data_IF_586361580112
#
_entry.id   IF_586361580112
#
_cell.length_a   1.000
_cell.length_b   1.000
_cell.length_c   1.000
_cell.angle_alpha   90.00
_cell.angle_beta   90.00
_cell.angle_gamma   90.00
#
_symmetry.space_group_name_H-M   'P 1'
#
loop_
_entity.id
_entity.type
_entity.pdbx_description
1 polymer ?
#
# COMPACT_ATOMS: atom_id res chain seq x y z
N UNK A 1 20.51 15.47 20.48
CA UNK A 1 21.22 15.68 22.25
C UNK A 1 20.74 14.55 23.16
N UNK A 2 18.99 14.21 23.39
CA UNK A 2 18.56 12.99 23.86
C UNK A 2 19.61 11.71 24.06
N UNK A 3 19.64 11.36 23.07
CA UNK A 3 20.44 10.08 22.57
C UNK A 3 21.84 9.63 23.01
N UNK A 4 22.37 11.02 22.62
CA UNK A 4 23.92 11.01 23.17
C UNK A 4 23.81 11.33 24.98
N UNK A 5 22.67 12.25 25.74
CA UNK A 5 22.79 12.59 26.95
C UNK A 5 23.00 11.27 27.57
N UNK A 6 21.78 10.56 26.92
CA UNK A 6 21.01 9.12 27.39
C UNK A 6 22.17 7.88 27.67
N UNK A 7 23.02 8.09 26.82
CA UNK A 7 24.69 7.15 26.89
C UNK A 7 25.23 7.90 27.54
N UNK A 8 26.02 9.04 27.70
CA UNK A 8 26.98 9.71 28.46
C UNK A 8 26.43 9.11 29.54
N UNK A 9 24.96 9.33 30.18
CA UNK A 9 24.62 9.50 32.01
C UNK A 9 23.88 7.91 32.18
N UNK A 10 24.80 6.98 30.94
CA UNK A 10 24.57 5.32 31.35
C UNK A 10 22.96 5.41 31.56
N UNK A 11 21.98 6.00 31.16
CA UNK A 11 20.44 5.84 31.03
C UNK A 11 20.06 4.65 30.11
N UNK A 12 19.85 3.44 29.92
CA UNK A 12 19.06 2.55 29.25
C UNK A 12 18.10 3.28 28.64
N UNK A 13 17.91 3.20 26.90
CA UNK A 13 16.21 3.21 26.59
C UNK A 13 15.76 2.08 26.72
N UNK A 14 14.82 1.77 27.86
CA UNK A 14 13.89 1.18 27.63
C UNK A 14 12.96 1.36 27.13
N UNK A 15 11.83 0.23 26.73
CA UNK A 15 10.43 0.82 25.64
C UNK A 15 9.85 2.41 27.27
N UNK A 16 9.89 1.75 28.16
CA UNK A 16 9.06 2.43 29.46
C UNK A 16 9.63 4.09 28.86
N UNK A 17 11.13 4.22 29.19
CA UNK A 17 11.72 5.55 29.14
C UNK A 17 11.78 5.92 27.57
N UNK A 18 11.53 5.30 26.70
CA UNK A 18 11.43 5.89 25.15
C UNK A 18 9.73 6.24 25.11
N UNK A 19 8.95 5.62 25.69
CA UNK A 19 7.49 5.80 25.51
C UNK A 19 7.46 7.75 26.41
N UNK A 20 8.06 7.22 27.72
CA UNK A 20 7.82 8.90 28.43
C UNK A 20 8.45 9.65 27.67
N UNK A 21 9.79 9.54 27.56
CA UNK A 21 10.32 11.09 26.61
C UNK A 21 9.77 11.15 25.55
N UNK A 22 9.14 10.25 24.65
CA UNK A 22 8.06 10.47 23.36
C UNK A 22 6.66 11.81 24.17
N UNK A 23 6.28 11.13 24.90
CA UNK A 23 5.18 12.30 25.67
C UNK A 23 5.92 13.29 25.88
N UNK A 24 6.99 13.45 26.58
CA UNK A 24 7.66 14.85 26.99
C UNK A 24 7.95 15.97 26.03
N UNK A 25 8.55 14.75 25.16
CA UNK A 25 8.47 15.83 23.36
C UNK A 25 6.98 16.30 23.02
N UNK A 26 6.18 15.73 23.31
CA UNK A 26 4.43 16.11 22.70
C UNK A 26 4.13 17.08 23.77
N UNK A 27 4.62 17.11 24.65
CA UNK A 27 3.67 18.13 25.73
C UNK A 27 5.11 19.31 25.39
N UNK A 28 5.82 19.07 25.11
CA UNK A 28 6.85 20.47 25.12
C UNK A 28 6.47 21.11 23.75
N UNK A 29 6.25 20.43 22.72
CA UNK A 29 6.24 20.67 21.59
C UNK A 29 4.80 19.94 20.69
N UNK A 30 3.45 20.58 21.16
CA UNK A 30 2.25 19.96 20.75
C UNK A 30 1.94 19.90 19.02
N UNK A 31 3.01 20.27 18.10
CA UNK A 31 2.89 20.00 16.96
C UNK A 31 3.58 18.82 16.37
N UNK A 32 4.17 18.00 17.36
CA UNK A 32 5.20 16.77 17.16
C UNK A 32 4.08 15.84 17.40
N UNK A 33 4.44 14.51 16.61
CA UNK A 33 3.92 13.63 16.60
C UNK A 33 4.46 11.94 17.23
N UNK A 34 3.25 11.78 18.30
CA UNK A 34 4.54 10.89 18.93
C UNK A 34 4.93 9.69 18.51
N UNK A 35 4.49 8.98 17.48
CA UNK A 35 4.46 8.08 16.47
C UNK A 35 5.91 8.03 15.77
N UNK A 36 6.38 9.41 15.78
CA UNK A 36 7.38 9.49 15.26
C UNK A 36 8.75 9.17 15.95
N UNK A 37 8.51 9.13 16.99
CA UNK A 37 9.52 9.13 18.34
C UNK A 37 9.34 7.96 18.64
N UNK A 38 8.56 7.27 19.23
CA UNK A 38 7.92 6.12 19.64
C UNK A 38 6.35 5.70 19.39
N UNK A 39 6.79 3.98 18.90
CA UNK A 39 5.37 3.14 18.71
C UNK A 39 5.94 1.85 18.95
N UNK A 40 4.50 1.49 19.53
CA UNK A 40 4.50 0.22 19.79
C UNK A 40 3.45 -0.74 19.09
N UNK A 41 3.43 -1.70 19.10
CA UNK A 41 2.44 -2.89 18.09
C UNK A 41 2.72 -4.47 19.03
N UNK A 42 1.78 -4.52 20.10
CA UNK A 42 1.96 -5.51 21.00
C UNK A 42 3.25 -6.04 21.50
N UNK A 43 3.43 -7.32 21.22
CA UNK A 43 4.86 -7.72 21.16
C UNK A 43 6.16 -7.15 20.40
N UNK A 44 5.51 -7.42 19.36
CA UNK A 44 7.09 -6.65 18.14
C UNK A 44 7.33 -5.54 18.99
N UNK A 45 8.88 -5.60 18.22
CA UNK A 45 10.26 -4.62 18.72
C UNK A 45 9.59 -2.84 18.14
N UNK A 46 9.55 -1.97 19.33
CA UNK A 46 8.92 -0.98 19.03
C UNK A 46 9.69 -0.35 17.72
N UNK A 47 9.02 0.82 17.26
CA UNK A 47 9.75 1.16 15.93
C UNK A 47 9.43 3.09 16.40
N UNK A 48 9.77 3.87 15.67
CA UNK A 48 10.01 4.97 15.94
C UNK A 48 11.82 5.92 15.86
N UNK A 49 12.03 6.58 16.16
CA UNK A 49 13.02 7.74 16.34
C UNK A 49 14.16 7.35 17.59
N UNK A 50 13.33 6.98 18.57
CA UNK A 50 14.24 7.14 19.56
C UNK A 50 14.93 5.78 20.56
N UNK A 51 13.89 4.82 20.22
CA UNK A 51 14.39 3.79 20.69
C UNK A 51 14.95 2.64 19.67
N UNK A 52 14.77 2.97 18.32
CA UNK A 52 15.66 2.24 17.14
C UNK A 52 16.69 3.29 17.35
N UNK A 53 17.43 4.54 17.24
CA UNK A 53 18.71 5.08 17.28
C UNK A 53 19.01 4.86 18.23
N UNK A 54 19.16 4.78 19.81
CA UNK A 54 19.49 4.75 20.41
C UNK A 54 20.20 3.20 20.44
N UNK A 55 19.23 2.10 20.35
CA UNK A 55 19.95 0.98 20.31
C UNK A 55 20.81 0.98 18.72
N UNK A 56 20.62 1.48 17.80
CA UNK A 56 21.68 1.63 16.62
C UNK A 56 23.13 2.24 17.15
N UNK A 57 22.89 3.01 18.09
CA UNK A 57 24.07 4.00 18.26
C UNK A 57 24.75 3.09 19.45
N UNK A 58 24.50 2.45 20.16
CA UNK A 58 25.24 1.39 21.11
C UNK A 58 25.59 0.05 20.44
N UNK A 59 24.74 -0.18 19.41
CA UNK A 59 25.48 -1.49 18.72
C UNK A 59 26.50 -0.91 17.97
N UNK A 60 26.87 0.22 17.02
CA UNK A 60 28.08 0.75 16.83
C UNK A 60 28.87 0.93 17.56
N UNK A 61 28.99 1.73 18.55
CA UNK A 61 29.51 1.38 19.80
C UNK A 61 29.88 0.48 19.85
N UNK A 62 29.14 -0.56 20.19
CA UNK A 62 29.73 -2.05 20.27
C UNK A 62 30.79 -2.88 19.95
N UNK A 63 30.15 -2.53 18.08
CA UNK A 63 31.16 -3.01 16.52
C UNK A 63 32.23 -2.11 16.75
N UNK A 64 32.98 -0.96 17.60
CA UNK A 64 34.22 -0.22 17.53
C UNK A 64 34.43 -1.10 18.62
N UNK A 65 34.27 -1.37 19.10
CA UNK A 65 34.74 -1.60 20.58
C UNK A 65 35.08 -0.69 22.20
N UNK A 66 34.14 0.35 21.71
CA UNK A 66 34.09 1.39 22.47
C UNK A 66 33.18 1.12 24.03
N UNK A 67 32.02 -0.58 24.04
CA UNK A 67 31.30 -1.02 24.56
C UNK A 67 31.18 -2.07 24.50
N UNK A 68 31.15 -2.51 25.78
CA UNK A 68 31.36 -4.37 25.99
C UNK A 68 30.14 -4.99 24.83
N UNK A 69 30.20 -6.07 24.49
CA UNK A 69 29.56 -6.93 23.55
C UNK A 69 28.85 -8.10 24.50
N UNK A 70 27.43 -7.58 24.93
CA UNK A 70 26.40 -9.05 25.46
C UNK A 70 25.84 -9.75 24.26
N UNK A 71 26.27 -10.97 24.12
CA UNK A 71 25.34 -11.52 22.89
C UNK A 71 23.69 -12.13 23.20
N UNK A 72 23.40 -11.03 22.66
CA UNK A 72 21.09 -11.94 22.79
C UNK A 72 20.97 -12.65 21.65
N UNK A 73 20.16 -13.75 22.63
CA UNK A 73 19.37 -14.46 22.03
C UNK A 73 18.53 -13.69 20.25
N UNK A 74 18.59 -14.84 19.65
CA UNK A 74 18.04 -14.33 18.00
C UNK A 74 16.48 -14.82 18.43
N UNK A 75 15.53 -13.47 18.21
CA UNK A 75 14.06 -13.46 18.30
C UNK A 75 13.49 -14.71 17.87
N UNK A 76 12.30 -15.43 17.95
CA UNK A 76 11.32 -16.69 17.11
C UNK A 76 10.50 -15.55 15.95
N UNK A 77 10.52 -16.59 14.99
CA UNK A 77 9.42 -15.88 13.78
C UNK A 77 8.27 -16.03 14.42
N UNK A 78 7.42 -14.64 14.30
CA UNK A 78 6.11 -15.11 14.30
C UNK A 78 5.55 -15.10 12.97
N UNK A 79 4.61 -16.31 12.90
CA UNK A 79 3.83 -16.27 11.64
C UNK A 79 3.19 -15.28 11.47
N UNK A 80 3.50 -14.65 10.34
CA UNK A 80 2.24 -13.39 9.51
C UNK A 80 1.15 -14.47 8.95
N UNK A 81 -0.08 -14.22 8.99
CA UNK A 81 -1.67 -14.43 8.67
C UNK A 81 -1.50 -14.04 7.25
N UNK A 82 -1.73 -14.94 5.96
CA UNK A 82 -1.46 -14.63 4.59
C UNK A 82 -2.78 -14.07 4.04
N UNK A 83 -4.35 -13.42 4.88
CA UNK A 83 -5.39 -13.10 5.01
C UNK A 83 -5.30 -11.69 5.41
N UNK A 84 -5.83 -10.71 4.46
CA UNK A 84 -6.20 -8.95 5.15
C UNK A 84 -7.33 -9.06 6.39
N UNK A 85 -8.57 -9.37 6.04
CA UNK A 85 -9.56 -9.64 6.75
C UNK A 85 -10.02 -10.21 7.36
N UNK A 86 -11.00 -10.62 8.14
CA UNK A 86 -11.87 -12.03 8.69
C UNK A 86 -13.40 -11.62 9.04
N UNK A 87 -14.05 -10.99 7.86
CA UNK A 87 -15.01 -10.89 8.38
C UNK A 87 -16.02 -11.69 7.93
N UNK A 88 -17.20 -11.92 8.50
CA UNK A 88 -17.95 -12.99 8.03
C UNK A 88 -19.39 -12.06 7.70
N UNK A 89 -20.05 -12.90 7.24
CA UNK A 89 -21.54 -11.94 6.80
C UNK A 89 -22.29 -13.14 7.04
N UNK A 90 -23.47 -12.82 6.79
CA UNK A 90 -25.25 -13.70 7.02
C UNK A 90 -25.59 -13.57 5.63
N UNK A 91 -25.53 -14.87 5.26
CA UNK A 91 -25.50 -14.78 3.21
C UNK A 91 -27.32 -14.81 3.17
N UNK A 92 -27.32 -13.88 1.84
CA UNK A 92 -28.92 -13.92 1.47
C UNK A 92 -29.34 -15.10 0.96
N UNK A 93 -30.64 -14.90 1.11
CA UNK A 93 -31.56 -16.24 0.50
C UNK A 93 -31.49 -16.34 -1.36
N UNK A 94 -31.69 -17.56 -1.82
CA UNK A 94 -32.54 -17.43 -2.81
C UNK A 94 -31.21 -17.32 -3.68
N UNK A 95 -30.18 -17.52 -3.82
CA UNK A 95 -28.56 -17.28 -4.53
C UNK A 95 -28.78 -18.59 -5.33
N UNK A 96 -29.20 -19.35 -5.27
CA UNK A 96 -29.13 -20.09 -6.53
C UNK A 96 -29.85 -19.64 -7.59
N UNK A 97 -31.30 -18.76 -7.55
CA UNK A 97 -31.74 -18.12 -9.29
C UNK A 97 -30.77 -17.69 -9.23
N UNK A 98 -30.35 -16.49 -8.87
CA UNK A 98 -29.48 -15.09 -8.74
C UNK A 98 -27.97 -15.67 -9.05
N UNK A 99 -27.63 -17.06 -9.37
CA UNK A 99 -26.57 -17.60 -10.13
C UNK A 99 -26.73 -18.01 -11.12
N UNK A 100 -28.29 -18.80 -11.18
CA UNK A 100 -28.84 -18.79 -12.61
C UNK A 100 -29.11 -18.35 -13.62
N UNK A 101 -29.66 -17.12 -13.30
CA UNK A 101 -29.57 -16.13 -13.86
C UNK A 101 -28.37 -15.19 -14.74
N UNK A 102 -27.21 -14.95 -13.68
CA UNK A 102 -25.70 -14.62 -13.91
C UNK A 102 -25.02 -15.64 -15.01
N UNK A 103 -25.65 -16.72 -14.75
CA UNK A 103 -24.73 -18.01 -15.53
C UNK A 103 -25.34 -18.65 -17.19
N UNK A 104 -26.66 -18.19 -17.04
CA UNK A 104 -27.82 -18.24 -18.08
C UNK A 104 -28.69 -17.13 -18.71
N UNK A 105 -28.71 -16.11 -18.03
CA UNK A 105 -29.90 -15.10 -18.92
C UNK A 105 -28.52 -14.36 -19.68
N UNK A 106 -28.82 -13.63 -20.59
CA UNK A 106 -28.08 -12.38 -20.99
C UNK A 106 -28.55 -11.38 -20.42
N UNK A 107 -27.84 -10.97 -19.28
CA UNK A 107 -28.37 -10.17 -18.39
C UNK A 107 -27.63 -8.90 -19.18
N UNK A 108 -28.28 -7.45 -18.90
CA UNK A 108 -27.42 -6.64 -19.13
C UNK A 108 -26.89 -5.94 -18.10
N UNK A 109 -25.86 -5.56 -17.92
CA UNK A 109 -25.01 -4.61 -17.32
C UNK A 109 -25.69 -3.65 -15.86
N UNK A 110 -26.96 -3.67 -15.83
CA UNK A 110 -28.07 -3.01 -14.73
C UNK A 110 -28.59 -4.19 -13.93
N UNK A 111 -29.14 -4.97 -14.94
CA UNK A 111 -29.57 -6.15 -13.97
C UNK A 111 -27.94 -6.72 -13.56
N UNK A 112 -27.32 -7.22 -13.86
CA UNK A 112 -26.21 -7.73 -13.30
C UNK A 112 -25.79 -6.77 -12.00
N UNK A 113 -25.81 -5.43 -12.25
CA UNK A 113 -25.48 -4.97 -11.00
C UNK A 113 -26.91 -5.02 -10.13
N UNK A 114 -28.22 -5.54 -10.09
CA UNK A 114 -28.95 -5.79 -9.41
C UNK A 114 -28.69 -6.42 -8.67
N UNK A 115 -28.91 -7.88 -9.57
CA UNK A 115 -28.31 -9.23 -9.01
C UNK A 115 -27.00 -9.29 -8.02
N UNK A 116 -26.35 -8.44 -8.54
CA UNK A 116 -24.96 -8.13 -7.78
C UNK A 116 -24.80 -7.59 -6.49
N UNK A 117 -26.13 -6.81 -5.98
CA UNK A 117 -26.38 -6.21 -4.55
C UNK A 117 -27.26 -7.36 -3.66
N UNK A 118 -27.86 -7.81 -4.57
CA UNK A 118 -28.62 -8.83 -3.76
C UNK A 118 -27.66 -9.97 -3.21
N UNK A 119 -26.55 -10.40 -3.81
CA UNK A 119 -25.47 -11.65 -3.84
C UNK A 119 -24.58 -11.60 -2.79
N UNK A 120 -23.95 -10.31 -2.33
CA UNK A 120 -22.78 -9.70 -1.78
C UNK A 120 -22.14 -9.99 -1.07
N UNK A 121 -23.27 -10.72 -0.09
CA UNK A 121 -22.72 -11.10 1.07
C UNK A 121 -21.94 -12.45 1.25
N UNK A 122 -23.03 -13.76 0.70
CA UNK A 122 -22.46 -14.88 -0.15
C UNK A 122 -21.43 -14.73 -0.80
N UNK A 123 -21.50 -13.49 -1.60
CA UNK A 123 -19.99 -13.94 -2.91
C UNK A 123 -19.05 -13.05 -1.82
N UNK A 124 -18.83 -12.12 -0.86
CA UNK A 124 -18.04 -11.90 -0.38
C UNK A 124 -17.60 -13.19 0.61
N UNK A 125 -18.31 -14.15 1.27
CA UNK A 125 -17.89 -14.85 2.12
C UNK A 125 -17.18 -15.82 0.92
N UNK A 126 -17.71 -16.46 -0.44
CA UNK A 126 -17.21 -17.09 -1.41
C UNK A 126 -15.83 -16.93 -1.53
N UNK A 127 -15.96 -15.54 -1.46
CA UNK A 127 -14.24 -14.90 -1.92
C UNK A 127 -13.29 -14.90 -1.63
N UNK A 128 -13.37 -14.52 0.28
CA UNK A 128 -12.93 -14.98 1.47
C UNK A 128 -12.23 -16.67 1.74
N UNK A 129 -13.04 -17.37 1.53
CA UNK A 129 -13.15 -19.31 1.03
C UNK A 129 -12.48 -19.64 0.21
N UNK A 130 -12.48 -18.98 -0.56
CA UNK A 130 -11.70 -19.41 -2.30
C UNK A 130 -9.99 -19.63 -1.93
N UNK A 131 -9.52 -20.85 -2.52
CA UNK A 131 -8.29 -21.28 -2.50
C UNK A 131 -7.31 -20.05 -3.64
N UNK A 132 -8.15 -19.85 -4.23
CA UNK A 132 -7.34 -18.58 -5.55
C UNK A 132 -8.51 -17.60 -6.01
N UNK A 133 -7.59 -16.68 -6.76
CA UNK A 133 -8.40 -15.36 -7.69
C UNK A 133 -9.02 -16.13 -8.41
N UNK A 134 -8.36 -16.82 -9.18
CA UNK A 134 -8.52 -17.68 -10.78
C UNK A 134 -9.91 -18.37 -10.33
N UNK A 135 -10.17 -18.81 -9.16
CA UNK A 135 -11.59 -19.94 -9.00
C UNK A 135 -12.44 -18.86 -9.25
N UNK A 136 -12.26 -17.66 -7.82
CA UNK A 136 -13.29 -16.69 -7.97
C UNK A 136 -13.16 -16.28 -8.66
N UNK A 137 -12.92 -15.83 -9.74
CA UNK A 137 -12.93 -15.23 -11.35
C UNK A 137 -14.01 -15.85 -12.10
N UNK A 138 -13.78 -17.58 -11.84
CA UNK A 138 -14.25 -18.79 -12.72
C UNK A 138 -15.96 -18.53 -12.10
N UNK A 139 -16.61 -18.27 -11.11
CA UNK A 139 -17.26 -18.44 -10.10
C UNK A 139 -18.19 -17.15 -10.86
N UNK A 140 -17.49 -16.10 -10.52
CA UNK A 140 -17.98 -14.59 -10.44
C UNK A 140 -17.35 -14.17 -11.87
N UNK A 141 -18.00 -14.93 -13.01
CA UNK A 141 -17.53 -14.51 -14.53
C UNK A 141 -17.74 -13.06 -14.47
N UNK A 142 -18.93 -12.03 -13.85
CA UNK A 142 -18.94 -11.00 -14.16
C UNK A 142 -17.95 -9.76 -14.40
N UNK A 143 -16.76 -10.36 -12.95
CA UNK A 143 -16.20 -9.24 -13.00
C UNK A 143 -15.34 -8.89 -13.73
N UNK A 144 -14.94 -9.94 -14.93
CA UNK A 144 -14.10 -10.22 -16.38
C UNK A 144 -15.01 -9.12 -17.25
N UNK A 145 -15.96 -8.40 -17.08
CA UNK A 145 -16.74 -7.39 -17.70
C UNK A 145 -16.12 -6.25 -18.07
N UNK A 146 -15.63 -5.49 -19.20
CA UNK A 146 -15.07 -4.26 -19.62
C UNK A 146 -15.56 -3.36 -18.16
N UNK A 147 -16.76 -3.36 -17.53
CA UNK A 147 -17.54 -2.34 -16.68
C UNK A 147 -17.46 -3.26 -15.07
N UNK A 148 -16.70 -4.34 -14.73
CA UNK A 148 -16.48 -4.89 -13.94
C UNK A 148 -15.64 -4.51 -12.74
N UNK A 149 -15.24 -3.18 -12.87
CA UNK A 149 -14.50 -2.60 -11.76
C UNK A 149 -15.62 -1.81 -11.01
N UNK A 150 -17.18 -1.75 -11.68
CA UNK A 150 -17.67 -0.99 -10.72
C UNK A 150 -18.46 -2.09 -9.92
N UNK A 151 -18.68 -3.32 -10.50
CA UNK A 151 -18.80 -4.57 -9.12
C UNK A 151 -18.18 -4.46 -8.05
N UNK A 152 -16.60 -4.22 -8.43
CA UNK A 152 -16.10 -4.46 -7.38
C UNK A 152 -16.26 -2.74 -6.35
N UNK A 153 -16.94 -2.14 -6.77
CA UNK A 153 -17.10 -1.05 -5.95
C UNK A 153 -18.38 -1.23 -4.91
N UNK A 154 -19.38 -2.22 -5.69
CA UNK A 154 -20.03 -2.48 -5.03
C UNK A 154 -19.88 -3.36 -3.84
N UNK A 155 -19.14 -4.72 -3.65
CA UNK A 155 -18.25 -5.38 -2.82
C UNK A 155 -17.51 -4.57 -2.13
N UNK A 156 -16.53 -3.62 -2.25
CA UNK A 156 -16.15 -2.91 -1.16
C UNK A 156 -17.19 -2.26 -0.50
N UNK A 157 -18.11 -1.51 -1.13
CA UNK A 157 -18.91 -0.64 -0.21
C UNK A 157 -19.59 -1.37 1.26
N UNK A 158 -19.70 -2.95 0.71
CA UNK A 158 -20.67 -3.87 1.70
C UNK A 158 -19.24 -4.15 2.69
N UNK A 159 -18.01 -4.10 2.37
CA UNK A 159 -16.88 -4.42 3.65
C UNK A 159 -17.01 -3.48 4.44
N UNK A 160 -16.82 -1.81 3.41
CA UNK A 160 -16.57 -0.90 4.56
C UNK A 160 -17.20 0.44 4.14
N UNK A 161 -18.60 0.32 4.42
CA UNK A 161 -19.78 1.18 4.22
C UNK A 161 -19.60 2.25 5.02
N UNK A 162 -18.71 3.01 6.03
CA UNK A 162 -18.44 4.05 6.06
C UNK A 162 -16.77 4.57 6.05
N UNK A 163 -16.68 3.83 4.80
CA UNK A 163 -15.03 4.33 4.49
C UNK A 163 -15.53 5.61 4.17
N UNK A 164 -13.99 6.35 4.14
CA UNK A 164 -13.84 7.24 3.05
C UNK A 164 -13.58 7.23 1.40
N UNK A 165 -13.59 8.31 1.07
CA UNK A 165 -13.45 7.57 -0.33
C UNK A 165 -12.13 8.86 -1.25
N UNK A 166 -11.29 8.20 -2.07
CA UNK A 166 -9.93 8.66 -2.51
C UNK A 166 -10.89 9.89 -3.47
N UNK A 167 -11.43 9.02 -4.59
CA UNK A 167 -12.07 10.26 -5.34
C UNK A 167 -12.81 11.50 -5.27
N UNK A 168 -13.36 11.53 -3.29
CA UNK A 168 -13.39 12.99 -3.18
C UNK A 168 -13.03 13.35 -2.19
N UNK A 169 -11.76 13.29 -1.26
CA UNK A 169 -10.96 13.80 -0.35
C UNK A 169 -9.33 14.28 -1.41
N UNK A 170 -8.87 13.58 -2.80
CA UNK A 170 -8.25 13.88 -3.47
C UNK A 170 -8.14 15.23 -4.12
N UNK A 171 -8.92 16.08 -4.41
CA UNK A 171 -9.01 17.03 -5.29
C UNK A 171 -9.32 17.86 -4.12
N UNK A 172 -9.09 18.33 -3.04
CA UNK A 172 -9.14 19.04 -1.46
C UNK A 172 -7.71 18.92 -1.47
N UNK A 173 -6.79 17.61 -1.31
CA UNK A 173 -5.37 17.63 -0.78
C UNK A 173 -5.02 17.31 -1.58
N UNK A 174 -4.25 17.38 -2.91
CA UNK A 174 -3.99 17.30 -4.20
C UNK A 174 -2.62 18.40 -3.78
N UNK A 175 -3.20 19.58 -3.82
CA UNK A 175 -2.26 20.86 -3.85
C UNK A 175 -0.87 20.13 -2.00
N UNK A 176 -1.71 19.97 -1.57
CA UNK A 176 -0.99 20.13 0.14
C UNK A 176 -0.13 18.76 -0.61
N UNK A 177 -0.18 17.76 -1.04
CA UNK A 177 0.46 16.74 -1.43
C UNK A 177 1.47 16.94 -2.09
N UNK A 178 1.12 18.36 -3.47
CA UNK A 178 2.44 19.01 -4.13
C UNK A 178 3.39 19.26 -3.56
N UNK A 179 2.67 20.01 -1.71
CA UNK A 179 4.13 20.96 -1.18
C UNK A 179 4.93 20.04 -0.19
N UNK A 180 4.08 18.94 -0.23
CA UNK A 180 4.79 17.55 0.90
C UNK A 180 5.94 17.48 0.04
N UNK A 181 5.62 16.83 -1.30
CA UNK A 181 6.56 16.47 -2.28
C UNK A 181 7.92 17.26 -2.65
N UNK A 182 7.90 18.54 -2.47
CA UNK A 182 8.74 19.77 -2.80
C UNK A 182 9.71 19.57 -1.25
N UNK A 183 9.53 19.39 0.10
CA UNK A 183 9.35 19.52 1.05
C UNK A 183 10.45 18.12 1.31
N UNK A 184 9.90 17.02 0.64
CA UNK A 184 10.49 15.55 1.55
C UNK A 184 10.98 14.86 0.47
N UNK A 185 11.04 15.49 -0.96
CA UNK A 185 11.48 14.46 -2.16
C UNK A 185 13.24 14.73 -1.65
N UNK A 186 14.00 13.97 -1.89
CA UNK A 186 16.06 14.61 -1.38
C UNK A 186 16.56 13.81 -3.11
N UNK A 187 15.86 12.55 -3.56
CA UNK A 187 16.85 11.54 -4.54
C UNK A 187 16.99 12.14 -6.03
N UNK A 188 17.76 12.36 -6.87
CA UNK A 188 18.27 13.09 -7.91
C UNK A 188 16.98 12.74 -8.82
N UNK A 189 16.33 11.54 -9.05
CA UNK A 189 15.66 10.87 -10.13
C UNK A 189 14.39 11.80 -9.80
N UNK A 190 13.90 12.02 -8.50
CA UNK A 190 12.34 11.72 -8.11
C UNK A 190 12.65 13.84 -8.28
N UNK A 191 13.25 14.10 -7.83
CA UNK A 191 13.46 15.46 -7.61
C UNK A 191 13.70 16.17 -9.24
N UNK A 192 14.25 15.54 -10.74
CA UNK A 192 13.90 15.53 -12.01
C UNK A 192 12.83 15.83 -12.46
N UNK A 193 11.66 14.55 -11.78
CA UNK A 193 10.59 14.82 -12.21
C UNK A 193 9.61 16.11 -11.60
N UNK A 194 9.97 16.06 -10.36
CA UNK A 194 9.53 17.27 -9.59
C UNK A 194 9.61 18.54 -10.28
N UNK A 195 10.94 18.79 -10.75
CA UNK A 195 10.81 20.07 -11.44
C UNK A 195 10.43 19.97 -12.83
N UNK A 196 10.18 19.07 -13.30
CA UNK A 196 9.61 19.17 -14.75
C UNK A 196 7.91 19.56 -14.70
N UNK A 197 7.16 18.64 -13.84
CA UNK A 197 5.86 19.12 -13.10
C UNK A 197 5.46 20.49 -12.69
N UNK A 198 6.97 21.09 -12.00
CA UNK A 198 6.66 22.48 -11.85
C UNK A 198 6.66 23.68 -12.46
N UNK A 199 8.24 23.23 -13.96
CA UNK A 199 7.70 24.23 -14.91
C UNK A 199 6.91 23.67 -15.94
N UNK A 200 6.41 22.87 -16.10
CA UNK A 200 5.13 22.39 -17.09
C UNK A 200 3.81 22.55 -17.08
N UNK A 201 2.71 23.20 -17.24
CA UNK A 201 1.65 23.05 -17.13
C UNK A 201 0.56 22.16 -17.47
N UNK A 202 1.02 20.88 -16.59
CA UNK A 202 0.91 19.52 -17.04
C UNK A 202 -1.25 19.51 -16.94
N UNK A 203 -1.64 18.75 -17.86
CA UNK A 203 -2.95 18.46 -17.75
C UNK A 203 -2.76 17.62 -16.64
N UNK A 204 -4.17 17.80 -16.23
CA UNK A 204 -4.48 16.84 -14.31
C UNK A 204 -4.35 16.00 -14.26
N UNK A 205 -4.70 14.58 -15.25
CA UNK A 205 -4.12 13.36 -15.24
C UNK A 205 -2.90 13.25 -15.00
N UNK A 206 -2.14 13.63 -15.84
CA UNK A 206 -0.52 13.24 -15.91
C UNK A 206 0.04 13.98 -14.98
N UNK A 207 -0.21 15.22 -14.38
CA UNK A 207 0.25 16.28 -13.24
C UNK A 207 0.04 14.44 -12.04
N UNK A 208 -1.35 14.32 -11.54
CA UNK A 208 -2.09 13.34 -10.86
C UNK A 208 -0.83 12.02 -10.70
N UNK A 209 -0.76 11.55 -11.48
CA UNK A 209 0.17 10.27 -11.90
C UNK A 209 1.54 10.25 -11.66
N UNK A 210 2.03 11.62 -12.00
CA UNK A 210 3.10 11.96 -11.57
C UNK A 210 2.86 12.63 -9.84
N UNK A 211 2.36 13.00 -9.40
CA UNK A 211 2.27 12.82 -7.61
C UNK A 211 2.52 11.78 -7.20
N UNK A 212 1.36 10.37 -7.47
CA UNK A 212 1.37 9.37 -6.71
C UNK A 212 2.58 8.32 -7.40
N UNK A 213 3.49 8.88 -8.70
CA UNK A 213 4.43 7.68 -8.75
C UNK A 213 5.61 8.52 -7.75
N UNK A 214 5.42 9.86 -7.40
CA UNK A 214 6.69 11.01 -6.18
C UNK A 214 6.14 10.42 -5.34
N UNK A 215 5.09 9.83 -4.39
CA UNK A 215 4.85 9.39 -3.26
C UNK A 215 6.12 9.12 -2.42
N UNK A 216 5.85 7.20 -3.98
CA UNK A 216 7.30 6.32 -3.66
C UNK A 216 8.73 6.95 -2.86
N UNK A 217 8.88 8.52 -3.62
CA UNK A 217 9.95 8.86 -2.56
C UNK A 217 9.98 9.62 -1.31
N UNK A 218 8.83 9.71 -1.08
CA UNK A 218 8.32 9.63 0.59
C UNK A 218 8.28 8.91 1.18
N UNK A 219 7.17 7.64 0.76
CA UNK A 219 7.03 6.49 1.22
C UNK A 219 7.95 5.49 0.98
N UNK A 220 9.65 5.64 1.11
CA UNK A 220 10.19 4.47 1.40
C UNK A 220 10.57 3.35 1.82
N UNK A 221 10.47 2.08 0.95
CA UNK A 221 10.28 0.82 1.00
C UNK A 221 11.16 0.63 2.31
N UNK A 222 10.52 -0.26 3.31
CA UNK A 222 11.34 -0.86 4.29
C UNK A 222 11.43 -2.68 4.71
N UNK A 223 10.65 -3.34 3.47
CA UNK A 223 10.77 -4.14 3.41
C UNK A 223 12.11 -4.65 2.49
N UNK A 224 12.76 -5.92 2.95
CA UNK A 224 13.81 -6.30 2.06
C UNK A 224 13.23 -7.51 1.20
N UNK A 225 14.04 -7.82 0.28
CA UNK A 225 14.16 -9.12 -0.52
C UNK A 225 15.93 -9.90 -0.59
N UNK A 226 15.34 -10.70 -0.68
CA UNK A 226 16.61 -12.15 -0.93
C UNK A 226 17.29 -11.99 -2.45
N UNK A 227 18.74 -11.58 -2.35
CA UNK A 227 19.57 -11.61 -3.64
C UNK A 227 20.39 -12.28 -3.37
N UNK A 228 21.16 -13.11 -4.51
CA UNK A 228 22.32 -14.22 -5.18
C UNK A 228 23.52 -13.18 -5.44
N UNK A 229 24.23 -12.87 -4.87
CA UNK A 229 25.50 -12.56 -6.02
C UNK A 229 25.86 -13.68 -7.04
N UNK A 230 26.79 -13.22 -7.78
CA UNK A 230 27.44 -14.17 -9.21
C UNK A 230 27.83 -15.57 -7.91
N UNK A 231 28.17 -15.45 -7.04
CA UNK A 231 29.00 -16.41 -6.30
C UNK A 231 27.62 -17.42 -5.56
N UNK A 232 26.83 -17.42 -5.41
CA UNK A 232 25.40 -18.24 -5.59
C UNK A 232 24.99 -17.39 -3.96
N UNK A 233 25.86 -16.83 -2.74
CA UNK A 233 25.80 -16.49 -1.28
C UNK A 233 24.66 -15.48 -1.23
N UNK A 234 23.54 -15.56 -0.35
CA UNK A 234 22.54 -15.24 -0.41
C UNK A 234 22.77 -13.92 0.69
N UNK A 235 22.17 -12.65 0.24
CA UNK A 235 21.46 -11.76 0.43
C UNK A 235 20.72 -11.15 0.64
N UNK A 236 20.59 -9.96 1.89
CA UNK A 236 18.61 -9.27 2.20
C UNK A 236 19.21 -7.82 1.88
N UNK A 237 18.53 -7.16 0.65
CA UNK A 237 18.66 -6.00 0.07
C UNK A 237 17.30 -5.23 0.65
N UNK A 238 17.02 -3.86 0.54
CA UNK A 238 16.01 -3.06 0.74
C UNK A 238 15.48 -3.24 -0.41
N UNK A 239 14.17 -3.09 -0.64
CA UNK A 239 13.47 -2.86 -1.82
C UNK A 239 13.71 -1.31 -2.05
N UNK A 240 13.57 -0.38 -3.58
CA UNK A 240 14.12 0.63 -3.60
C UNK A 240 12.64 1.40 -4.16
N UNK A 241 13.34 2.61 -4.05
CA UNK A 241 12.04 3.52 -4.59
C UNK A 241 11.59 3.08 -6.12
N UNK A 242 12.18 2.78 -6.84
CA UNK A 242 11.63 1.93 -7.93
C UNK A 242 11.15 0.56 -7.73
N UNK A 243 11.34 0.46 -7.40
CA UNK A 243 11.02 -1.35 -6.85
C UNK A 243 9.39 -1.11 -6.79
N UNK A 244 9.23 0.07 -5.44
CA UNK A 244 8.35 0.50 -5.17
C UNK A 244 7.52 0.86 -6.34
N UNK A 245 7.70 2.09 -6.96
CA UNK A 245 6.86 2.38 -8.13
C UNK A 245 6.96 1.95 -8.93
N UNK A 246 7.53 0.69 -9.14
CA UNK A 246 7.03 -0.63 -10.54
C UNK A 246 5.98 -1.51 -10.44
N UNK A 247 6.11 -1.37 -8.63
CA UNK A 247 5.13 -3.01 -8.02
C UNK A 247 3.54 -1.62 -8.54
N UNK A 248 3.50 -0.36 -7.92
CA UNK A 248 2.11 0.33 -7.96
C UNK A 248 1.77 0.67 -9.79
N UNK A 249 2.35 1.35 -10.21
CA UNK A 249 2.06 1.59 -11.27
C UNK A 249 3.25 1.09 -12.39
N UNK A 250 3.25 0.75 -13.45
CA UNK A 250 4.28 0.52 -14.55
C UNK A 250 3.95 1.36 -15.76
N UNK A 251 5.33 2.45 -16.41
CA UNK A 251 4.64 3.39 -18.00
C UNK A 251 5.12 2.44 -18.84
N UNK A 252 3.89 2.61 -19.73
CA UNK A 252 5.13 1.65 -21.40
C UNK A 252 4.30 2.33 -22.12
N UNK A 253 5.74 2.42 -22.85
CA UNK A 253 4.71 3.18 -24.64
C UNK A 253 3.66 2.74 -25.64
N UNK A 254 3.68 1.50 -25.51
CA UNK A 254 2.97 0.68 -26.33
C UNK A 254 2.23 -0.63 -25.62
N UNK A 255 0.85 -1.06 -26.34
CA UNK A 255 0.21 -2.10 -25.70
C UNK A 255 1.01 -3.36 -25.52
N UNK A 256 1.55 -3.78 -26.87
CA UNK A 256 2.51 -4.66 -27.23
C UNK A 256 4.01 -4.52 -26.24
N UNK A 257 4.56 -3.86 -25.34
CA UNK A 257 5.29 -3.74 -24.42
C UNK A 257 4.64 -4.26 -23.20
N UNK A 258 3.58 -3.47 -22.73
CA UNK A 258 2.63 -4.44 -21.90
C UNK A 258 2.10 -5.80 -21.87
N UNK A 259 1.72 -6.12 -22.37
CA UNK A 259 1.71 -7.53 -23.34
C UNK A 259 3.12 -8.23 -22.50
N UNK A 260 4.15 -8.21 -22.99
CA UNK A 260 5.63 -8.73 -22.97
C UNK A 260 6.25 -8.74 -21.74
N UNK A 261 5.32 -7.22 -20.77
CA UNK A 261 5.95 -7.47 -19.57
C UNK A 261 5.00 -8.06 -18.64
N UNK A 262 3.46 -9.00 -19.06
CA UNK A 262 2.77 -9.95 -18.38
C UNK A 262 3.27 -11.03 -18.98
N UNK A 263 3.32 -11.22 -19.80
CA UNK A 263 3.86 -12.88 -20.31
C UNK A 263 5.32 -12.70 -19.40
N UNK A 264 6.23 -11.91 -19.12
CA UNK A 264 7.76 -12.20 -18.69
C UNK A 264 7.10 -12.40 -17.00
N UNK A 265 5.83 -11.70 -16.45
CA UNK A 265 5.77 -12.11 -15.13
C UNK A 265 5.01 -13.13 -15.16
N UNK A 266 4.22 -13.73 -15.39
CA UNK A 266 3.64 -14.79 -15.67
C UNK A 266 4.55 -16.14 -15.46
N UNK A 267 5.44 -15.80 -16.68
CA UNK A 267 7.00 -16.88 -16.70
C UNK A 267 7.51 -17.13 -15.83
N UNK A 268 7.64 -16.36 -14.65
CA UNK A 268 8.10 -16.66 -13.24
C UNK A 268 7.52 -17.24 -12.22
N UNK A 269 5.97 -17.62 -12.56
CA UNK A 269 5.23 -18.31 -12.10
C UNK A 269 5.19 -17.75 -10.66
N UNK A 270 5.46 -16.91 -10.56
CA UNK A 270 4.57 -15.68 -9.24
C UNK A 270 3.86 -15.26 -9.37
N UNK A 271 2.52 -14.86 -8.35
CA UNK A 271 1.31 -14.58 -8.46
C UNK A 271 1.26 -12.66 -8.47
N UNK A 272 0.74 -12.44 -10.06
CA UNK A 272 0.45 -11.11 -10.33
C UNK A 272 -0.31 -10.78 -9.14
N UNK A 273 0.50 -9.32 -8.58
CA UNK A 273 -0.26 -8.69 -7.83
C UNK A 273 -1.20 -7.21 -8.72
N UNK A 274 -2.25 -6.82 -8.18
CA UNK A 274 -3.40 -5.92 -9.12
C UNK A 274 -2.02 -4.46 -9.00
N UNK A 275 -2.17 -3.92 -10.36
CA UNK A 275 -1.29 -2.85 -10.30
C UNK A 275 -1.73 -2.29 -12.00
N UNK A 276 -1.29 -0.71 -11.79
CA UNK A 276 -1.85 0.17 -12.74
C UNK A 276 -0.77 -0.16 -13.95
N UNK A 277 -1.31 0.38 -15.09
CA UNK A 277 -0.43 0.23 -16.09
C UNK A 277 -0.93 1.76 -16.83
N UNK A 278 0.29 2.16 -17.06
CA UNK A 278 0.10 3.95 -17.96
C UNK A 278 0.27 3.61 -19.24
N UNK A 279 -0.06 3.67 -20.36
CA UNK A 279 0.39 3.46 -21.59
C UNK A 279 0.72 5.27 -22.39
N UNK A 280 1.55 5.65 -22.48
CA UNK A 280 2.17 6.63 -22.96
C UNK A 280 3.33 7.09 -22.04
N UNK A 281 3.05 8.70 -21.81
CA UNK A 281 4.07 9.31 -21.05
C UNK A 281 2.98 9.39 -19.63
N UNK A 282 4.06 9.63 -18.34
CA UNK A 282 3.60 9.01 -17.03
C UNK A 282 2.51 10.74 -16.91
N UNK A 283 3.20 11.82 -17.15
CA UNK A 283 3.38 13.00 -17.17
C UNK A 283 1.88 13.42 -18.49
N UNK A 284 1.45 12.59 -19.93
CA UNK A 284 0.77 12.67 -20.60
C UNK A 284 -0.05 11.18 -20.87
N UNK A 285 -0.32 10.62 -19.99
CA UNK A 285 -1.04 9.46 -20.08
C UNK A 285 -2.04 9.32 -21.50
N UNK A 286 -1.91 8.47 -22.12
CA UNK A 286 -2.96 8.00 -23.54
C UNK A 286 -4.01 7.07 -22.93
N UNK A 287 -3.59 6.00 -22.50
CA UNK A 287 -4.94 5.19 -21.46
C UNK A 287 -4.06 4.53 -19.56
N UNK A 288 -5.11 4.56 -19.44
CA UNK A 288 -4.82 4.17 -17.85
C UNK A 288 -5.63 2.65 -18.03
N UNK A 289 -4.88 1.91 -17.21
CA UNK A 289 -5.52 0.60 -17.07
C UNK A 289 -5.32 0.02 -16.15
N UNK A 290 -6.15 -0.94 -15.35
CA UNK A 290 -5.90 -1.70 -14.28
C UNK A 290 -6.00 -2.80 -14.06
N UNK A 291 -4.51 -3.75 -13.99
CA UNK A 291 -4.54 -5.35 -14.57
C UNK A 291 -4.73 -6.21 -13.04
N UNK A 292 -5.75 -7.04 -12.97
CA UNK A 292 -6.05 -8.08 -12.32
C UNK A 292 -6.17 -9.34 -13.05
N UNK A 293 -5.68 -10.34 -12.79
CA UNK A 293 -5.45 -11.75 -12.77
C UNK A 293 -6.18 -11.39 -14.55
N UNK A 294 -5.39 -11.09 -15.26
CA UNK A 294 -5.95 -11.16 -16.92
C UNK A 294 -7.08 -10.34 -17.17
N UNK A 295 -7.49 -9.68 -16.02
CA UNK A 295 -8.82 -8.49 -16.67
C UNK A 295 -7.94 -7.47 -16.95
N UNK A 296 -8.02 -6.44 -17.66
CA UNK A 296 -7.70 -5.34 -17.91
C UNK A 296 -8.80 -4.21 -18.12
N UNK A 297 -8.87 -3.19 -17.03
CA UNK A 297 -10.09 -2.10 -16.72
C UNK A 297 -9.32 -0.96 -17.48
N UNK A 298 -10.42 -0.36 -18.41
CA UNK A 298 -9.90 0.58 -18.67
C UNK A 298 -10.50 1.60 -18.49
N UNK A 299 -9.77 2.90 -17.64
CA UNK A 299 -10.58 3.71 -16.53
C UNK A 299 -9.63 5.14 -17.21
N UNK A 300 -10.60 6.36 -16.44
CA UNK A 300 -10.27 7.53 -17.54
C UNK A 300 -9.47 8.35 -16.59
N UNK A 301 -9.16 8.26 -15.51
CA UNK A 301 -8.40 9.03 -14.70
C UNK A 301 -7.23 8.40 -13.48
N UNK A 302 -6.41 8.85 -13.39
CA UNK A 302 -5.14 8.22 -12.39
C UNK A 302 -5.85 7.78 -11.07
N UNK A 303 -6.74 8.37 -10.66
CA UNK A 303 -7.42 8.62 -9.23
C UNK A 303 -8.01 7.15 -8.88
N UNK A 304 -8.96 7.32 -10.33
CA UNK A 304 -9.62 6.27 -10.24
C UNK A 304 -9.26 4.99 -11.09
N UNK A 305 -7.84 4.31 -11.57
CA UNK A 305 -7.25 3.48 -10.77
C UNK A 305 -6.54 2.96 -9.89
N UNK A 306 -6.06 3.96 -8.78
CA UNK A 306 -5.80 3.98 -7.63
C UNK A 306 -6.51 3.28 -6.76
N UNK A 307 -8.18 3.98 -6.94
CA UNK A 307 -9.11 3.42 -6.56
C UNK A 307 -9.71 2.21 -6.67
N UNK A 308 -9.77 1.88 -8.31
CA UNK A 308 -9.77 0.36 -8.45
C UNK A 308 -9.09 -0.90 -7.60
N UNK A 309 -7.80 -0.59 -8.17
CA UNK A 309 -6.58 -1.40 -6.91
C UNK A 309 -6.66 -1.12 -5.84
N UNK A 310 -7.16 -0.13 -5.21
CA UNK A 310 -6.72 -0.24 -3.46
C UNK A 310 -8.28 -1.56 -3.17
N UNK A 311 -9.29 -1.35 -4.23
CA UNK A 311 -10.87 -2.11 -3.63
C UNK A 311 -10.64 -2.90 -3.81
N UNK A 312 -9.97 -3.91 -5.08
CA UNK A 312 -9.45 -5.09 -5.40
C UNK A 312 -8.81 -6.14 -4.27
N UNK A 313 -7.82 -5.25 -3.73
CA UNK A 313 -6.93 -5.43 -2.98
C UNK A 313 -8.12 -6.10 -1.46
N UNK A 314 -8.75 -5.35 -1.13
CA UNK A 314 -9.59 -5.59 0.39
C UNK A 314 -11.00 -6.20 -0.49
N UNK A 315 -11.59 -6.18 -1.45
CA UNK A 315 -12.62 -7.18 -2.07
C UNK A 315 -12.06 -8.81 -2.23
N UNK A 316 -11.09 -8.72 -2.80
CA UNK A 316 -10.38 -10.15 -3.05
C UNK A 316 -9.12 -10.95 -1.15
N UNK A 317 -9.47 -10.12 -0.55
CA UNK A 317 -8.57 -10.19 0.54
C UNK A 317 -7.37 -10.60 0.55
N UNK A 318 -6.52 -9.98 -0.54
CA UNK A 318 -4.79 -9.84 -0.77
C UNK A 318 -4.75 -8.94 -0.12
N UNK A 319 -3.00 -9.18 -0.19
CA UNK A 319 -2.29 -8.00 1.01
C UNK A 319 -1.79 -7.36 -0.02
N UNK A 320 -1.15 -6.05 0.38
CA UNK A 320 -0.45 -5.09 -0.82
C UNK A 320 1.27 -5.84 -0.62
N UNK A 321 1.69 -5.09 -2.25
CA UNK A 321 3.17 -5.30 -2.59
C UNK A 321 3.62 -5.58 -1.74
N UNK A 322 4.69 -5.76 -1.22
CA UNK A 322 5.95 -5.73 0.14
C UNK A 322 6.26 -4.44 -0.48
N UNK A 323 7.10 -3.92 -1.59
CA UNK A 323 7.69 -2.94 -2.12
C UNK A 323 6.92 -1.68 -2.28
N UNK A 324 5.92 -1.98 -2.56
CA UNK A 324 4.81 -0.58 -2.45
C UNK A 324 3.87 -0.70 -0.88
N UNK A 325 4.03 -1.14 0.15
CA UNK A 325 3.19 -1.90 0.80
C UNK A 325 2.96 -0.24 1.90
N UNK A 326 3.85 0.61 2.04
CA UNK A 326 3.87 1.91 2.59
C UNK A 326 2.87 2.62 2.40
N UNK A 327 2.45 2.87 0.48
CA UNK A 327 2.27 3.35 -0.17
C UNK A 327 0.93 3.03 0.06
N UNK A 328 0.35 2.18 -0.01
CA UNK A 328 -0.87 1.46 -0.04
C UNK A 328 -1.68 1.42 1.66
N UNK A 329 -0.71 0.99 2.36
CA UNK A 329 -1.23 1.47 3.65
C UNK A 329 -1.55 3.15 4.09
N UNK A 330 -0.82 3.88 3.93
CA UNK A 330 -0.74 5.57 3.75
C UNK A 330 -2.42 5.97 2.97
N UNK A 331 -2.21 4.99 1.39
CA UNK A 331 -3.71 5.01 0.71
C UNK A 331 -4.96 4.76 1.88
N UNK A 332 -4.99 3.68 2.18
CA UNK A 332 -5.75 3.20 3.00
C UNK A 332 -6.25 3.63 4.49
N UNK A 333 -5.35 4.61 5.04
CA UNK A 333 -5.39 5.12 6.18
C UNK A 333 -6.07 6.52 6.19
N UNK A 334 -5.19 7.31 5.14
CA UNK A 334 -5.37 8.99 4.85
C UNK A 334 -6.69 8.83 4.06
N UNK A 335 -7.30 7.86 2.77
CA UNK A 335 -7.93 8.28 1.94
C UNK A 335 -9.10 7.75 2.69
N UNK A 336 -9.39 6.76 2.86
CA UNK A 336 -10.32 5.50 3.41
C UNK A 336 -10.81 5.17 4.86
N UNK A 337 -9.96 6.06 5.32
CA UNK A 337 -10.05 5.50 7.14
C UNK A 337 -9.86 4.35 7.53
N UNK A 338 -9.94 3.11 6.78
CA UNK A 338 -9.79 1.88 7.12
C UNK A 338 -8.20 1.67 8.07
N UNK A 339 -8.36 0.68 9.14
CA UNK A 339 -7.95 0.29 10.11
C UNK A 339 -8.04 -1.23 10.46
N UNK A 340 -7.06 -1.96 10.52
CA UNK A 340 -6.92 -3.68 9.93
C UNK A 340 -6.35 -4.24 11.44
N UNK A 341 -6.48 -5.21 12.02
CA UNK A 341 -5.51 -5.58 13.01
C UNK A 341 -4.33 -6.20 12.35
N UNK A 342 -4.11 -6.42 10.91
CA UNK A 342 -3.01 -7.08 10.11
C UNK A 342 -1.99 -6.01 9.88
N UNK A 343 -2.63 -4.73 9.94
CA UNK A 343 -2.03 -3.61 9.70
C UNK A 343 0.00 -3.96 9.87
N UNK A 344 0.94 -3.24 9.54
CA UNK A 344 2.15 -3.48 10.24
C UNK A 344 2.49 -1.56 10.22
N UNK A 345 2.40 -0.78 11.25
CA UNK A 345 2.33 0.61 11.47
C UNK A 345 3.80 1.09 11.06
N UNK A 346 4.08 1.92 10.46
CA UNK A 346 4.52 2.55 9.95
C UNK A 346 5.04 4.42 10.39
N UNK A 347 5.42 4.33 11.74
CA UNK A 347 5.87 6.29 12.02
C UNK A 347 5.89 7.40 10.83
N UNK A 348 5.87 6.71 9.94
CA UNK A 348 6.10 8.07 8.31
C UNK A 348 4.39 7.90 7.99
N UNK A 349 3.61 6.89 8.54
CA UNK A 349 2.45 7.16 8.12
C UNK A 349 1.80 8.34 9.19
N UNK A 350 1.52 8.11 10.37
CA UNK A 350 1.18 8.81 10.96
C UNK A 350 1.84 10.43 11.14
N UNK A 351 2.85 10.67 10.97
CA UNK A 351 3.85 12.38 10.66
C UNK A 351 2.97 12.50 9.47
N UNK A 352 2.97 11.93 8.65
CA UNK A 352 2.87 12.54 7.05
C UNK A 352 0.85 12.59 6.59
N UNK A 353 0.10 12.10 7.78
CA UNK A 353 -1.12 12.30 8.20
C UNK A 353 -1.52 13.44 8.70
N UNK A 354 -0.60 13.60 9.86
CA UNK A 354 -1.16 14.41 10.64
C UNK A 354 -0.25 16.52 9.75
N UNK A 355 0.27 15.91 9.26
CA UNK A 355 1.13 17.25 8.40
C UNK A 355 0.16 17.50 7.46
N UNK A 356 -0.46 16.20 6.66
CA UNK A 356 -1.69 16.90 5.65
C UNK A 356 -3.15 17.25 6.17
N UNK A 357 -3.42 16.90 7.48
CA UNK A 357 -4.78 17.54 8.19
C UNK A 357 -4.21 18.75 8.67
N UNK A 358 -3.16 19.29 8.78
CA UNK A 358 -2.90 20.70 9.07
C UNK A 358 -3.58 21.81 7.56
#
# INVERSE_FOLDING_TARGET
MVIKTAIKEDVIMTVKTAEQISDQIVAAFPKEVKDYYFMREGSKAPKGKLYAKYHNVVRNLKNGGLIESTKRPKPSNVEMSNVRHMINFDSETDIDQYLNSLNHDNCTFNEIEVIWKATVKYRLNYIKNSQSTTETLKHWSSYKLPAGYKLIDIDFNMLYPSASNLLTIYPDVSSKLMELLKLKIKDSQSLKLLDEILEKNLLENGRDACIFHLLHAVFIPTAKKSTRNEKGQKSMIKFSIRDSQQSFMINVDTVLQFEDIIARKKGLGIPIQPFIVIIGQLHEPKDIIVYFDDIKYKVLTIQRAVDVVFKLFHTFNLLYPDESYILWLFIQKFFYNIHIKSDQSHPIISLIISELNK
#
